data_IF_678722177146
#
_entry.id   IF_678722177146
#
_cell.length_a   1.000
_cell.length_b   1.000
_cell.length_c   1.000
_cell.angle_alpha   90.00
_cell.angle_beta   90.00
_cell.angle_gamma   90.00
#
_symmetry.space_group_name_H-M   'P 1'
#
loop_
_entity.id
_entity.type
_entity.pdbx_description
1 polymer ?
#
# COMPACT_ATOMS: atom_id res chain seq x y z
N UNK A 1 -17.90 13.62 -4.32
CA UNK A 1 -17.09 13.03 -2.88
C UNK A 1 -17.72 11.43 -2.29
N UNK A 2 -16.60 10.70 -2.78
CA UNK A 2 -17.30 8.95 -2.24
C UNK A 2 -17.11 8.78 -1.27
N UNK A 3 -17.90 8.46 -0.19
CA UNK A 3 -17.44 8.28 1.14
C UNK A 3 -17.09 6.40 0.96
N UNK A 4 -16.06 6.48 1.63
CA UNK A 4 -15.40 5.08 1.76
C UNK A 4 -16.12 4.16 2.87
N UNK A 5 -16.56 3.16 2.86
CA UNK A 5 -17.51 2.47 3.36
C UNK A 5 -16.22 0.66 3.88
N UNK A 6 -16.40 0.76 5.30
CA UNK A 6 -15.95 -0.90 5.86
C UNK A 6 -15.86 -2.16 5.04
N UNK A 7 -14.78 -2.63 4.70
CA UNK A 7 -14.29 -3.47 3.91
C UNK A 7 -14.26 -3.27 2.53
N UNK A 8 -14.13 -2.10 2.10
CA UNK A 8 -13.42 -1.77 0.79
C UNK A 8 -11.96 -1.19 0.43
N UNK A 9 -11.25 -1.71 -0.62
CA UNK A 9 -9.88 -1.15 -0.08
C UNK A 9 -9.13 -0.51 -1.13
N UNK A 10 -8.35 0.26 -0.78
CA UNK A 10 -7.93 1.53 -1.21
C UNK A 10 -6.58 1.14 -1.31
N UNK A 11 -5.91 1.70 -2.67
CA UNK A 11 -4.58 1.76 -2.89
C UNK A 11 -3.98 3.24 -2.16
N UNK A 12 -2.89 3.14 -2.05
CA UNK A 12 -2.23 4.28 -1.69
C UNK A 12 -1.06 4.86 -2.70
N UNK A 13 -1.60 6.38 -3.08
CA UNK A 13 -0.93 6.62 -4.30
C UNK A 13 0.90 6.70 -4.56
N UNK A 14 0.96 7.10 -3.02
CA UNK A 14 2.64 7.10 -2.89
C UNK A 14 3.63 5.87 -3.00
N UNK A 15 3.08 4.94 -2.46
CA UNK A 15 3.43 3.45 -2.04
C UNK A 15 3.05 2.42 -3.06
N UNK A 16 1.58 2.60 -3.77
CA UNK A 16 0.88 0.94 -4.16
C UNK A 16 0.79 0.02 -2.92
N UNK A 17 0.51 0.48 -1.64
CA UNK A 17 0.38 -0.16 -0.85
C UNK A 17 -1.05 -0.35 -0.69
N UNK A 18 -1.87 -1.32 0.08
CA UNK A 18 -3.18 -1.75 -0.45
C UNK A 18 -3.69 -1.60 1.28
N UNK A 19 -4.83 -0.89 1.45
CA UNK A 19 -5.63 -0.52 2.64
C UNK A 19 -6.64 -1.58 2.72
N UNK A 20 -7.38 -1.76 3.32
CA UNK A 20 -8.77 -2.48 3.78
C UNK A 20 -9.07 -1.06 5.22
N UNK A 21 -10.51 -0.96 4.74
CA UNK A 21 -10.98 0.19 5.14
C UNK A 21 -12.22 -0.49 6.66
N UNK A 22 -11.28 -0.17 8.08
CA UNK A 22 -11.87 -1.14 8.86
C UNK A 22 -13.28 -0.41 9.68
N UNK A 23 -12.64 0.83 10.16
CA UNK A 23 -13.67 1.60 10.52
C UNK A 23 -13.92 3.68 9.63
N UNK A 24 -15.18 3.60 9.97
CA UNK A 24 -15.32 4.85 9.06
C UNK A 24 -16.26 5.87 9.86
N UNK A 25 -15.54 6.99 10.58
CA UNK A 25 -16.41 7.91 11.05
C UNK A 25 -16.53 9.02 10.57
N UNK A 26 -17.49 10.25 11.22
CA UNK A 26 -18.15 11.31 10.81
C UNK A 26 -16.07 12.59 10.64
N UNK A 27 -15.05 11.65 11.39
CA UNK A 27 -13.76 12.54 12.19
C UNK A 27 -12.36 11.97 11.22
N UNK A 28 -12.59 10.63 11.70
CA UNK A 28 -11.71 9.74 10.80
C UNK A 28 -11.83 8.34 10.39
N UNK A 29 -10.91 8.01 10.05
CA UNK A 29 -10.99 6.29 9.01
C UNK A 29 -9.96 5.88 9.71
N UNK A 30 -10.02 4.36 9.57
CA UNK A 30 -8.76 3.86 10.17
C UNK A 30 -8.99 2.43 8.84
N UNK A 31 -7.63 2.62 8.42
CA UNK A 31 -7.05 1.71 7.51
C UNK A 31 -6.26 0.98 7.72
N UNK A 32 -6.42 -0.64 7.05
CA UNK A 32 -5.44 -1.29 7.95
C UNK A 32 -4.91 -2.41 6.86
N UNK A 33 -2.94 -2.29 6.85
CA UNK A 33 -2.41 -2.99 5.41
C UNK A 33 -2.22 -4.53 5.99
N UNK A 34 -2.10 -5.15 5.26
CA UNK A 34 -1.47 -6.57 5.08
C UNK A 34 -0.79 -7.10 5.84
N UNK A 35 0.34 -6.07 5.84
CA UNK A 35 1.40 -6.12 6.77
C UNK A 35 1.45 -5.95 8.47
N UNK A 36 0.01 -5.75 8.80
CA UNK A 36 -0.52 -6.11 10.16
C UNK A 36 -0.59 -4.29 10.70
N UNK A 37 0.02 -3.49 9.54
CA UNK A 37 0.08 -2.01 10.27
C UNK A 37 -1.30 -1.43 10.17
N UNK A 38 -1.74 -0.27 10.68
CA UNK A 38 -2.74 0.09 11.16
C UNK A 38 -2.49 1.66 10.65
N UNK A 39 -3.09 2.70 9.90
CA UNK A 39 -3.16 4.11 9.59
C UNK A 39 -4.56 4.63 9.72
N UNK A 40 -4.98 5.37 10.89
CA UNK A 40 -5.74 6.70 11.00
C UNK A 40 -5.51 7.75 10.17
N UNK A 41 -6.89 8.55 9.24
CA UNK A 41 -6.79 9.07 8.86
C UNK A 41 -7.61 10.13 9.16
N UNK A 42 -7.00 11.35 9.83
CA UNK A 42 -7.86 12.22 10.23
C UNK A 42 -8.67 13.40 9.16
N UNK A 43 -9.94 13.72 8.72
CA UNK A 43 -10.44 14.49 7.73
C UNK A 43 -10.94 14.00 6.42
N UNK A 44 -12.29 13.94 6.27
CA UNK A 44 -12.68 13.33 5.35
C UNK A 44 -12.48 13.53 4.00
N UNK A 45 -11.84 14.94 3.45
CA UNK A 45 -11.27 14.72 1.96
C UNK A 45 -9.63 14.75 1.93
N UNK A 46 -9.23 14.37 3.00
CA UNK A 46 -7.64 13.50 2.83
C UNK A 46 -7.84 12.09 1.98
N UNK A 47 -8.74 11.29 1.51
CA UNK A 47 -8.40 10.00 1.19
C UNK A 47 -8.92 10.15 -0.62
N UNK A 48 -9.59 10.68 -0.91
CA UNK A 48 -9.55 11.15 -2.40
C UNK A 48 -8.38 12.10 -3.14
N UNK A 49 -7.59 12.52 -2.29
CA UNK A 49 -6.11 12.82 -2.31
C UNK A 49 -5.09 12.21 -2.46
N UNK A 50 -5.10 10.90 -1.74
CA UNK A 50 -3.85 10.10 -1.34
C UNK A 50 -4.22 8.91 -1.79
N UNK A 51 -5.53 7.88 -1.67
CA UNK A 51 -5.96 6.80 -2.07
C UNK A 51 -6.93 6.79 -2.89
N UNK A 52 -6.62 5.79 -3.93
CA UNK A 52 -6.86 5.35 -5.37
C UNK A 52 -8.07 4.22 -5.03
N UNK A 53 -9.28 4.23 -5.54
CA UNK A 53 -10.23 2.98 -5.34
C UNK A 53 -9.79 2.05 -5.80
N UNK A 54 -9.21 0.49 -5.21
CA UNK A 54 -8.80 -0.54 -6.13
C UNK A 54 -9.71 -1.28 -6.70
N UNK A 55 -9.08 -1.27 -7.83
CA UNK A 55 -10.13 -1.98 -9.31
C UNK A 55 -9.55 -3.44 -9.13
N UNK A 56 -11.02 -4.39 -9.03
CA UNK A 56 -10.60 -5.80 -9.07
C UNK A 56 -9.52 -6.29 -10.31
N UNK A 57 -8.62 -6.49 -9.61
CA UNK A 57 -7.41 -7.22 -10.29
C UNK A 57 -6.25 -6.09 -10.23
N UNK A 58 -6.58 -5.36 -9.40
CA UNK A 58 -4.97 -4.41 -8.56
C UNK A 58 -4.39 -5.63 -7.88
N UNK A 59 -2.81 -5.95 -8.20
CA UNK A 59 -2.61 -7.02 -7.78
C UNK A 59 -1.86 -6.62 -6.59
N UNK A 60 -2.12 -7.26 -4.85
CA UNK A 60 -1.05 -6.88 -4.23
C UNK A 60 0.06 -6.51 -4.58
N UNK A 61 1.29 -5.94 -4.51
CA UNK A 61 2.53 -5.51 -4.44
C UNK A 61 3.14 -6.06 -3.68
N UNK A 62 3.10 -7.63 -2.77
CA UNK A 62 3.70 -7.62 -2.06
C UNK A 62 5.62 -7.50 -2.66
N UNK A 63 6.01 -6.57 -2.07
CA UNK A 63 6.83 -5.76 -2.33
C UNK A 63 7.88 -7.23 -1.57
N UNK A 64 8.54 -8.57 -2.28
CA UNK A 64 9.39 -9.37 -2.00
C UNK A 64 10.64 -8.59 -1.57
N UNK A 65 11.39 -8.72 -0.43
CA UNK A 65 12.49 -7.90 -0.50
C UNK A 65 13.54 -8.77 -1.58
N UNK A 66 14.03 -8.48 -2.03
CA UNK A 66 14.84 -8.78 -3.31
C UNK A 66 16.32 -9.16 -2.36
N UNK A 67 16.91 -10.03 -1.69
CA UNK A 67 18.02 -10.05 -1.02
C UNK A 67 18.82 -9.90 -1.61
N UNK A 68 20.17 -9.29 -1.36
CA UNK A 68 20.77 -8.65 -2.23
C UNK A 68 21.85 -9.86 -2.95
N UNK A 69 21.85 -9.48 -3.85
CA UNK A 69 22.64 -10.54 -5.40
C UNK A 69 23.73 -10.97 -5.71
N UNK A 70 23.99 -11.75 -4.44
CA UNK A 70 25.76 -12.28 -4.10
C UNK A 70 26.54 -12.98 -5.37
N UNK A 71 26.08 -12.10 -6.46
CA UNK A 71 27.10 -13.01 -7.98
C UNK A 71 27.59 -11.47 -8.69
N UNK A 72 28.82 -11.29 -7.98
CA UNK A 72 29.76 -11.43 -8.62
C UNK A 72 31.08 -12.74 -8.80
N UNK A 73 31.37 -12.97 -10.02
CA UNK A 73 32.11 -13.75 -10.31
C UNK A 73 33.40 -12.87 -10.92
N UNK A 74 34.59 -13.07 -9.88
CA UNK A 74 35.44 -11.86 -10.49
C UNK A 74 36.08 -13.05 -11.71
N UNK A 75 36.28 -12.15 -12.90
CA UNK A 75 37.16 -12.84 -13.85
C UNK A 75 38.58 -12.37 -13.20
N UNK A 76 39.20 -13.32 -13.25
CA UNK A 76 40.59 -13.13 -13.37
C UNK A 76 41.36 -12.20 -14.72
N UNK A 77 42.13 -11.86 -14.38
CA UNK A 77 43.21 -11.07 -15.00
C UNK A 77 43.78 -12.57 -15.61
N UNK A 78 44.29 -12.62 -16.83
CA UNK A 78 44.91 -13.33 -17.63
C UNK A 78 45.68 -12.62 -18.64
N UNK A 79 47.15 -13.41 -18.13
CA UNK A 79 48.73 -12.66 -18.71
C UNK A 79 48.90 -12.53 -20.06
#
# INVERSE_FOLDING_TARGET
MTIPKPGEIFRYARTGDLYEVRVVTREFIVLHALDGSSQVMTGKGSLDFLFFRAAPGDSFQEEHPVGPDRRAPGKGMMV
#
